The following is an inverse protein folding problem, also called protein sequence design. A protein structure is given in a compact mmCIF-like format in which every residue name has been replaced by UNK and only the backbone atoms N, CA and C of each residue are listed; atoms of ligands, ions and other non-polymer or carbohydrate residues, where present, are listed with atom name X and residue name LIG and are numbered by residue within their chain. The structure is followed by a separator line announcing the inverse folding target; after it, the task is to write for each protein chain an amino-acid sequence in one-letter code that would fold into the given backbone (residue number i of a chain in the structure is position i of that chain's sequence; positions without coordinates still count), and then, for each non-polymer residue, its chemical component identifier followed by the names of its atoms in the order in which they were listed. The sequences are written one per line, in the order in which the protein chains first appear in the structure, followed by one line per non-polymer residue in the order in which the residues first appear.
data_IF_472439326415
#
_entry.id   IF_472439326415
#
_cell.length_a   1.000
_cell.length_b   1.000
_cell.length_c   1.000
_cell.angle_alpha   90.00
_cell.angle_beta   90.00
_cell.angle_gamma   90.00
#
_symmetry.space_group_name_H-M   'P 1'
#
loop_
_entity.id
_entity.type
_entity.pdbx_description
1 polymer ?
#
# COMPACT_ATOMS: atom_id res chain seq x y z
N UNK A 1 -9.22 19.37 1.44
CA UNK A 1 -8.74 18.15 1.04
C UNK A 1 -7.01 18.04 0.16
N UNK A 2 -6.41 17.11 0.69
CA UNK A 2 -4.91 17.51 0.22
C UNK A 2 -5.25 17.21 -1.50
N UNK A 3 -3.69 17.34 -1.60
CA UNK A 3 -3.23 17.33 -3.38
C UNK A 3 -3.40 15.63 -4.01
N UNK A 4 -3.17 14.85 -2.83
CA UNK A 4 -2.82 13.69 -3.28
C UNK A 4 -4.18 13.15 -3.76
N UNK A 5 -5.16 13.42 -2.46
CA UNK A 5 -6.10 13.02 -2.49
C UNK A 5 -7.51 13.22 -3.74
N UNK A 6 -6.67 14.77 -3.92
CA UNK A 6 -7.39 15.37 -4.87
C UNK A 6 -7.10 14.77 -6.25
N UNK A 7 -6.22 14.62 -6.39
CA UNK A 7 -5.92 13.68 -7.82
C UNK A 7 -6.26 12.39 -8.00
N UNK A 8 -6.36 11.16 -6.68
CA UNK A 8 -7.13 10.55 -7.00
C UNK A 8 -8.21 10.05 -7.30
N UNK A 9 -9.28 11.45 -6.83
CA UNK A 9 -10.64 11.64 -7.49
C UNK A 9 -10.59 12.37 -8.48
N UNK A 10 -9.73 13.01 -8.95
CA UNK A 10 -10.13 13.51 -10.52
C UNK A 10 -10.94 13.03 -11.13
N UNK A 11 -11.52 13.14 -12.18
CA UNK A 11 -12.42 12.43 -13.25
C UNK A 11 -12.80 11.52 -12.60
N UNK A 12 -13.36 11.20 -11.35
CA UNK A 12 -14.23 10.31 -10.70
C UNK A 12 -15.30 10.46 -10.50
N UNK A 13 -16.37 9.50 -11.07
CA UNK A 13 -17.69 9.99 -10.00
C UNK A 13 -18.25 8.34 -9.38
N UNK A 14 -18.26 8.86 -8.39
CA UNK A 14 -18.79 7.58 -7.06
C UNK A 14 -20.78 7.48 -7.17
N UNK A 15 -20.78 8.32 -7.73
CA UNK A 15 -22.83 8.04 -7.23
C UNK A 15 -23.22 6.61 -8.09
N UNK A 16 -23.38 5.63 -7.80
CA UNK A 16 -23.86 4.71 -7.72
C UNK A 16 -23.07 3.59 -8.29
N UNK A 17 -21.43 3.45 -7.70
CA UNK A 17 -20.18 2.61 -7.84
C UNK A 17 -20.67 1.48 -7.30
N UNK A 18 -19.90 0.70 -7.97
CA UNK A 18 -19.01 -0.38 -6.82
C UNK A 18 -18.10 -0.09 -6.78
N UNK A 19 -16.82 -0.34 -5.76
CA UNK A 19 -15.66 -0.02 -5.25
C UNK A 19 -15.08 -1.22 -4.85
N UNK A 20 -13.86 -2.04 -5.50
CA UNK A 20 -13.47 -2.66 -4.79
C UNK A 20 -11.88 -1.92 -3.79
N UNK A 21 -11.94 -2.54 -2.70
CA UNK A 21 -10.72 -1.86 -2.42
C UNK A 21 -9.62 -2.62 -1.73
N UNK A 22 -8.94 -3.20 -2.87
CA UNK A 22 -7.94 -4.34 -2.70
C UNK A 22 -6.44 -3.81 -1.39
N UNK A 23 -6.43 -5.05 -0.46
CA UNK A 23 -5.65 -5.28 0.52
C UNK A 23 -5.47 -3.58 1.36
N UNK A 24 -6.73 -3.97 2.08
CA UNK A 24 -6.92 -2.69 3.14
C UNK A 24 -6.07 -2.22 4.13
N UNK A 25 -5.49 -3.33 4.58
CA UNK A 25 -4.50 -3.33 5.98
C UNK A 25 -5.60 -2.90 7.04
N UNK A 26 -5.07 -1.62 7.79
CA UNK A 26 -5.57 -0.64 9.20
C UNK A 26 -6.84 -0.02 8.07
N UNK A 27 -7.33 -0.25 6.75
CA UNK A 27 -8.79 0.55 6.37
C UNK A 27 -8.62 1.89 6.12
N UNK A 28 -7.27 2.39 5.64
CA UNK A 28 -7.13 4.13 5.78
C UNK A 28 -7.89 4.08 4.54
N UNK A 29 -7.53 3.05 3.17
CA UNK A 29 -7.85 3.74 2.39
C UNK A 29 -9.65 3.50 2.33
N UNK A 30 -9.85 2.28 3.18
CA UNK A 30 -11.09 2.20 3.15
C UNK A 30 -12.13 3.34 3.27
N UNK A 31 -11.69 4.09 5.04
CA UNK A 31 -12.28 5.14 5.19
C UNK A 31 -12.47 6.15 4.70
N UNK A 32 -11.42 6.88 3.63
CA UNK A 32 -11.43 7.59 2.56
C UNK A 32 -12.59 7.56 1.53
N UNK A 33 -12.59 6.16 1.25
CA UNK A 33 -13.47 5.77 -0.12
C UNK A 33 -14.47 5.99 0.34
N UNK A 34 -15.10 5.26 1.32
CA UNK A 34 -16.26 5.40 2.09
C UNK A 34 -17.14 7.39 2.57
N UNK A 35 -16.01 7.92 2.96
CA UNK A 35 -16.62 9.02 3.18
C UNK A 35 -16.49 10.40 2.14
N UNK A 36 -16.11 9.99 0.66
CA UNK A 36 -16.01 10.63 -0.36
C UNK A 36 -17.98 9.62 -1.30
N UNK A 37 -18.02 8.62 -0.90
CA UNK A 37 -19.38 7.56 -1.03
C UNK A 37 -20.18 9.03 -0.96
N UNK A 38 -20.18 9.00 0.66
CA UNK A 38 -21.30 9.23 1.66
C UNK A 38 -20.82 11.14 1.39
N UNK A 39 -19.87 11.70 0.84
CA UNK A 39 -20.50 13.29 0.00
C UNK A 39 -21.19 13.26 -0.96
N UNK A 40 -20.55 12.66 -1.98
CA UNK A 40 -21.41 12.38 -3.33
C UNK A 40 -22.65 12.13 -3.19
N UNK A 41 -23.17 11.12 -2.47
CA UNK A 41 -24.36 10.38 -2.08
C UNK A 41 -24.67 9.37 -3.49
N UNK A 42 -26.03 8.67 -2.81
CA UNK A 42 -26.59 7.71 -3.97
C UNK A 42 -26.41 6.49 -3.28
N UNK A 43 -26.22 5.32 -3.90
CA UNK A 43 -26.05 3.63 -3.31
C UNK A 43 -24.90 3.01 -3.92
N UNK A 44 -24.04 3.90 -3.82
CA UNK A 44 -22.55 3.22 -3.56
C UNK A 44 -21.98 2.17 -2.95
N UNK A 45 -21.43 1.08 -3.27
CA UNK A 45 -20.95 -0.14 -2.72
C UNK A 45 -19.24 -0.02 -2.71
N UNK A 46 -18.70 0.28 -1.40
CA UNK A 46 -17.25 -0.41 -1.24
C UNK A 46 -17.04 -2.00 -1.02
N UNK A 47 -16.45 -2.95 -1.64
CA UNK A 47 -16.02 -4.23 -1.13
C UNK A 47 -14.62 -3.50 -0.69
N UNK A 48 -14.27 -4.33 0.34
CA UNK A 48 -12.81 -4.17 1.01
C UNK A 48 -12.08 -5.04 1.32
N UNK A 49 -11.65 -5.89 0.34
CA UNK A 49 -10.43 -6.90 1.11
C UNK A 49 -9.91 -6.96 1.25
N UNK A 50 -8.80 -8.02 2.42
CA UNK A 50 -7.27 -8.17 3.02
C UNK A 50 -7.39 -9.57 2.86
N UNK A 51 -6.08 -10.21 2.86
CA UNK A 51 -5.88 -11.76 2.80
C UNK A 51 -5.35 -12.13 4.35
N UNK A 52 -5.46 -11.24 5.40
CA UNK A 52 -5.76 -11.10 6.75
C UNK A 52 -6.93 -10.33 7.13
N UNK A 53 -7.81 -10.67 7.75
CA UNK A 53 -8.68 -10.09 8.73
C UNK A 53 -9.23 -10.37 9.48
N UNK A 54 -8.52 -10.86 10.49
CA UNK A 54 -8.62 -11.11 11.93
C UNK A 54 -10.07 -10.23 12.48
N UNK A 55 -11.17 -10.85 13.25
CA UNK A 55 -11.91 -10.05 13.99
C UNK A 55 -11.71 -8.88 14.54
N UNK A 56 -10.29 -8.65 15.29
CA UNK A 56 -9.82 -7.66 16.27
C UNK A 56 -9.67 -6.67 14.85
N UNK A 57 -8.70 -6.95 13.70
CA UNK A 57 -8.87 -6.08 12.75
C UNK A 57 -10.48 -5.49 12.36
N UNK A 58 -11.04 -6.15 12.02
CA UNK A 58 -12.82 -5.82 11.39
C UNK A 58 -13.26 -5.44 12.38
N UNK A 59 -12.87 -5.28 13.54
CA UNK A 59 -13.89 -4.21 14.76
C UNK A 59 -13.49 -2.99 14.47
N UNK A 60 -11.87 -3.03 14.66
CA UNK A 60 -11.19 -1.58 14.78
C UNK A 60 -11.30 -0.86 13.19
N UNK A 61 -11.61 -1.53 11.81
CA UNK A 61 -12.02 -1.04 10.83
C UNK A 61 -13.48 -0.53 11.10
N UNK A 62 -14.09 -1.13 11.38
CA UNK A 62 -15.77 -0.60 11.69
C UNK A 62 -15.42 0.58 12.53
N UNK A 63 -14.85 0.42 13.82
CA UNK A 63 -14.62 1.56 14.43
C UNK A 63 -14.41 2.66 13.71
N UNK A 64 -13.31 2.58 13.16
CA UNK A 64 -12.70 3.74 12.57
C UNK A 64 -13.95 4.25 11.31
N UNK A 65 -14.71 3.19 10.86
CA UNK A 65 -15.53 4.18 9.78
C UNK A 65 -16.83 4.59 10.02
N UNK A 66 -17.30 4.43 11.74
CA UNK A 66 -18.44 4.52 12.20
C UNK A 66 -19.80 5.02 11.06
N UNK A 67 -20.35 5.72 10.98
CA UNK A 67 -21.42 5.91 10.27
C UNK A 67 -21.20 5.81 8.59
N UNK A 68 -19.90 5.69 8.28
CA UNK A 68 -19.86 5.17 6.78
C UNK A 68 -19.45 3.84 6.51
N UNK A 69 -19.78 3.11 7.88
CA UNK A 69 -19.93 1.58 7.72
C UNK A 69 -20.78 1.31 6.93
N UNK A 70 -21.81 1.60 6.71
CA UNK A 70 -23.51 1.02 5.99
C UNK A 70 -22.57 0.86 4.15
N UNK A 71 -21.71 1.70 3.83
CA UNK A 71 -21.37 1.49 2.29
C UNK A 71 -20.34 0.51 2.24
N UNK A 72 -19.99 0.00 3.34
CA UNK A 72 -18.51 -1.07 2.99
C UNK A 72 -18.69 -2.51 3.92
N UNK A 73 -18.53 -3.27 2.43
CA UNK A 73 -18.08 -4.90 3.25
C UNK A 73 -17.32 -5.51 3.42
N UNK A 74 -16.53 -5.34 4.72
CA UNK A 74 -15.16 -6.00 4.43
C UNK A 74 -15.80 -7.37 4.56
N UNK A 75 -14.24 -8.04 3.96
CA UNK A 75 -14.44 -9.51 3.43
C UNK A 75 -12.77 -9.92 3.11
N UNK A 76 -12.42 -11.10 3.91
CA UNK A 76 -11.02 -11.45 3.77
C UNK A 76 -11.05 -12.71 2.35
N UNK A 77 -10.40 -12.14 1.71
CA UNK A 77 -10.08 -12.54 0.28
C UNK A 77 -8.77 -12.37 -0.20
N UNK A 78 -8.12 -12.95 -0.52
CA UNK A 78 -7.11 -12.93 -1.44
C UNK A 78 -7.00 -12.17 -3.09
N UNK A 79 -6.66 -11.16 -3.27
CA UNK A 79 -6.32 -10.27 -4.29
C UNK A 79 -6.22 -10.94 -5.65
N UNK A 80 -5.21 -12.13 -5.51
CA UNK A 80 -5.06 -13.33 -6.33
C UNK A 80 -5.83 -14.20 -7.12
N UNK A 81 -7.43 -14.33 -6.15
CA UNK A 81 -8.32 -14.96 -6.50
C UNK A 81 -9.89 -14.35 -6.20
N UNK A 82 -10.20 -13.66 -6.38
CA UNK A 82 -11.46 -12.55 -6.51
C UNK A 82 -12.62 -13.18 -6.93
N UNK A 83 -12.88 -14.78 -7.34
CA UNK A 83 -13.78 -15.67 -7.55
C UNK A 83 -15.18 -15.47 -6.78
N UNK A 84 -15.17 -14.91 -5.89
CA UNK A 84 -16.68 -14.21 -5.82
C UNK A 84 -17.32 -13.16 -6.41
N UNK A 85 -16.64 -12.54 -7.28
CA UNK A 85 -16.80 -11.15 -7.50
C UNK A 85 -17.39 -11.74 -8.89
N UNK A 86 -18.43 -11.39 -9.76
CA UNK A 86 -18.53 -11.87 -10.59
C UNK A 86 -17.67 -10.72 -12.01
N UNK A 87 -17.19 -11.40 -12.78
CA UNK A 87 -16.89 -10.69 -14.20
C UNK A 87 -17.26 -9.58 -14.92
N UNK A 88 -16.23 -8.30 -14.80
CA UNK A 88 -17.44 -7.29 -15.29
C UNK A 88 -18.21 -6.11 -14.40
N UNK A 89 -18.10 -6.80 -12.98
CA UNK A 89 -19.19 -6.25 -12.00
C UNK A 89 -18.69 -5.29 -11.24
N UNK A 90 -17.07 -4.51 -10.95
CA UNK A 90 -16.74 -3.39 -10.31
C UNK A 90 -16.28 -1.89 -11.63
N UNK A 91 -16.93 -1.25 -10.85
CA UNK A 91 -16.89 0.03 -11.55
C UNK A 91 -15.34 0.66 -11.10
N UNK A 92 -14.80 0.78 -9.99
CA UNK A 92 -13.19 1.06 -9.67
C UNK A 92 -12.20 -0.18 -8.74
N UNK A 93 -11.40 -0.06 -9.14
CA UNK A 93 -10.43 -0.85 -8.29
C UNK A 93 -9.12 -0.14 -8.13
N UNK A 94 -9.45 -0.04 -6.09
CA UNK A 94 -8.22 0.98 -5.84
C UNK A 94 -7.64 0.08 -5.10
N UNK A 95 -6.13 0.39 -4.98
CA UNK A 95 -4.93 -0.45 -4.79
C UNK A 95 -3.75 0.48 -4.22
N UNK A 96 -3.85 0.56 -3.08
CA UNK A 96 -3.31 1.51 -2.45
C UNK A 96 -2.55 0.53 -1.38
N UNK A 97 -0.92 1.17 -2.07
CA UNK A 97 0.46 1.10 -1.10
C UNK A 97 0.51 -0.74 -1.28
N UNK A 98 0.10 -1.42 -1.83
CA UNK A 98 0.08 -2.94 -2.19
C UNK A 98 0.89 -3.72 -2.82
N UNK A 99 1.23 -3.01 -3.92
CA UNK A 99 1.85 -3.58 -4.84
C UNK A 99 3.38 -3.64 -4.59
N UNK A 100 3.79 -3.24 -4.00
CA UNK A 100 5.60 -3.10 -3.21
C UNK A 100 5.42 -5.34 -2.41
N UNK A 101 4.23 -5.15 -1.98
CA UNK A 101 4.35 -6.24 -1.42
C UNK A 101 4.02 -8.02 -2.57
N UNK A 102 3.48 -7.57 -3.68
CA UNK A 102 3.37 -8.06 -4.96
C UNK A 102 4.92 -8.79 -5.69
N UNK A 103 5.46 -7.74 -5.90
CA UNK A 103 6.31 -7.24 -6.69
C UNK A 103 7.60 -8.69 -6.34
N UNK A 104 7.59 -8.78 -5.07
CA UNK A 104 9.16 -9.86 -4.25
C UNK A 104 8.66 -11.40 -4.73
N UNK A 105 7.88 -11.45 -5.65
CA UNK A 105 7.25 -12.97 -5.98
C UNK A 105 7.06 -13.01 -7.22
N UNK A 106 7.85 -13.55 -8.13
CA UNK A 106 7.71 -13.55 -9.30
C UNK A 106 5.84 -13.93 -9.80
N UNK A 107 5.63 -12.59 -11.02
CA UNK A 107 4.31 -13.50 -11.56
C UNK A 107 3.06 -12.62 -10.75
N UNK A 108 3.32 -12.51 -9.41
CA UNK A 108 2.01 -12.01 -8.47
C UNK A 108 1.56 -10.86 -8.89
N UNK A 109 2.56 -9.65 -9.12
CA UNK A 109 1.74 -8.19 -9.52
C UNK A 109 1.05 -8.21 -10.71
N UNK A 110 1.42 -9.46 -11.98
CA UNK A 110 0.67 -10.00 -12.84
C UNK A 110 -0.87 -10.62 -12.84
N UNK A 111 -0.68 -11.49 -11.84
CA UNK A 111 -1.94 -12.54 -11.37
C UNK A 111 -2.84 -11.28 -10.96
N UNK A 112 -2.54 -10.08 -9.92
CA UNK A 112 -3.25 -9.22 -9.51
C UNK A 112 -3.64 -8.66 -10.52
N UNK A 113 -3.06 -8.13 -10.89
CA UNK A 113 -3.66 -7.00 -12.16
C UNK A 113 -4.38 -8.09 -13.16
N UNK A 114 -4.31 -9.17 -13.07
CA UNK A 114 -5.41 -9.82 -14.01
C UNK A 114 -6.57 -10.04 -13.75
N UNK A 115 -6.73 -10.20 -12.09
CA UNK A 115 -7.90 -10.51 -11.37
C UNK A 115 -8.94 -9.20 -11.38
N UNK A 116 -8.03 -7.96 -11.17
CA UNK A 116 -7.98 -6.76 -11.25
C UNK A 116 -9.09 -6.49 -12.58
N UNK A 117 -8.23 -6.54 -13.81
CA UNK A 117 -8.42 -6.69 -15.30
C UNK A 117 -10.17 -7.29 -15.17
N UNK A 118 -9.87 -8.74 -14.78
CA UNK A 118 -11.45 -9.31 -14.91
C UNK A 118 -12.45 -8.90 -14.19
N UNK A 119 -12.56 -8.72 -12.71
CA UNK A 119 -13.61 -7.85 -12.23
C UNK A 119 -13.85 -6.67 -12.75
N UNK A 120 -13.21 -5.70 -12.90
CA UNK A 120 -13.37 -4.57 -13.91
C UNK A 120 -14.60 -4.46 -14.96
N UNK A 121 -15.47 -3.76 -14.69
CA UNK A 121 -16.23 -2.75 -16.34
C UNK A 121 -15.20 -2.88 -17.40
N UNK A 122 -16.19 -2.51 -18.69
CA UNK A 122 -15.39 -2.21 -19.85
C UNK A 122 -15.60 -0.75 -19.49
N UNK A 123 -14.44 0.82 -19.48
CA UNK A 123 -14.12 1.61 -19.02
C UNK A 123 -14.04 1.61 -17.29
N UNK A 124 -13.73 0.71 -16.96
CA UNK A 124 -14.19 0.84 -15.61
C UNK A 124 -12.80 1.17 -14.86
N UNK A 125 -11.86 1.70 -14.18
CA UNK A 125 -11.23 2.71 -13.60
C UNK A 125 -10.10 1.46 -12.71
N UNK A 126 -8.70 1.43 -12.59
CA UNK A 126 -7.81 0.97 -11.71
C UNK A 126 -6.87 2.49 -11.34
N UNK A 127 -7.08 2.09 -10.07
CA UNK A 127 -6.19 3.06 -9.16
C UNK A 127 -5.06 2.53 -8.64
N UNK A 128 -3.98 2.96 -8.56
CA UNK A 128 -2.55 2.08 -8.01
C UNK A 128 -1.68 3.26 -7.60
N UNK A 129 -1.66 3.17 -6.46
CA UNK A 129 -0.98 4.22 -5.60
C UNK A 129 0.38 3.18 -4.84
N UNK A 130 1.91 3.74 -5.00
CA UNK A 130 2.67 3.45 -4.33
C UNK A 130 4.32 4.15 -4.20
N UNK A 131 4.71 3.80 -3.08
CA UNK A 131 6.19 4.08 -2.45
C UNK A 131 7.16 4.21 -3.36
N UNK A 132 7.64 5.47 -4.07
CA UNK A 132 9.03 5.19 -5.24
C UNK A 132 10.06 5.05 -4.07
N UNK A 133 11.09 4.04 -4.31
CA UNK A 133 11.88 3.45 -3.73
C UNK A 133 13.06 4.54 -3.25
N UNK A 134 13.53 4.44 -2.00
CA UNK A 134 15.08 5.34 -1.75
C UNK A 134 15.83 4.71 -1.98
N UNK A 135 16.52 4.59 -2.98
CA UNK A 135 17.29 4.22 -3.78
C UNK A 135 18.97 4.40 -3.28
N UNK A 136 19.45 5.39 -2.39
CA UNK A 136 20.59 6.58 -2.31
C UNK A 136 20.56 7.07 -0.79
N UNK A 137 21.50 7.66 -0.24
CA UNK A 137 21.83 8.97 0.54
C UNK A 137 22.41 10.14 -0.45
N UNK A 138 22.23 10.41 -1.66
CA UNK A 138 22.65 11.95 -1.88
C UNK A 138 21.75 12.35 -1.30
N UNK A 139 20.89 12.21 -1.10
CA UNK A 139 19.93 13.65 -0.08
C UNK A 139 20.12 13.08 1.57
N UNK A 140 21.37 13.56 2.12
CA UNK A 140 20.98 13.41 3.50
C UNK A 140 20.14 13.32 4.49
N UNK A 141 19.00 14.05 3.92
CA UNK A 141 17.22 14.18 4.58
C UNK A 141 17.10 12.75 4.60
N UNK A 142 17.65 11.55 3.46
CA UNK A 142 16.54 10.26 3.16
C UNK A 142 17.43 9.40 3.96
N UNK A 143 18.62 9.55 4.90
CA UNK A 143 19.34 8.53 5.25
C UNK A 143 18.71 7.79 6.18
N UNK A 144 17.74 8.20 7.25
CA UNK A 144 17.12 7.47 8.31
C UNK A 144 15.87 6.79 7.30
N UNK A 145 15.39 6.93 6.49
CA UNK A 145 14.31 6.22 5.60
C UNK A 145 14.95 5.42 5.09
N UNK A 146 16.27 5.34 4.41
CA UNK A 146 17.19 4.50 3.39
C UNK A 146 17.34 3.49 4.65
N UNK A 147 18.15 3.97 5.38
CA UNK A 147 18.76 2.65 6.90
C UNK A 147 17.59 1.82 7.16
N UNK A 148 16.61 2.50 7.49
CA UNK A 148 15.06 2.02 8.12
C UNK A 148 14.67 0.54 6.82
N UNK A 149 14.68 0.87 5.77
CA UNK A 149 14.07 0.17 4.76
C UNK A 149 15.01 -0.90 4.31
N UNK A 150 16.23 -0.57 3.99
CA UNK A 150 17.44 -1.37 3.74
C UNK A 150 17.32 -2.17 4.80
N UNK A 151 17.60 -1.75 6.10
CA UNK A 151 18.06 -2.72 7.63
C UNK A 151 17.01 -4.01 7.70
N UNK A 152 15.66 -3.46 7.26
CA UNK A 152 14.17 -4.33 6.92
C UNK A 152 14.22 -5.32 6.53
N UNK A 153 14.91 -4.63 4.82
CA UNK A 153 14.64 -6.04 3.82
C UNK A 153 15.82 -6.81 4.24
N UNK A 154 17.04 -6.15 4.87
CA UNK A 154 18.33 -7.45 5.00
C UNK A 154 17.75 -8.65 6.60
N UNK A 155 17.31 -7.83 7.44
CA UNK A 155 16.75 -8.71 8.15
C UNK A 155 15.73 -10.14 7.52
N UNK A 156 15.18 -9.33 7.10
CA UNK A 156 13.81 -10.43 6.47
C UNK A 156 14.63 -11.49 5.24
N UNK A 157 15.71 -11.12 4.60
CA UNK A 157 15.81 -11.75 3.83
C UNK A 157 17.21 -12.57 4.77
N UNK A 158 17.53 -12.39 5.60
CA UNK A 158 18.59 -13.48 6.84
C UNK A 158 17.46 -14.39 7.19
N UNK A 159 16.22 -13.81 7.80
CA UNK A 159 14.98 -15.12 8.22
C UNK A 159 14.77 -15.99 6.05
N UNK A 160 15.30 -15.32 5.16
CA UNK A 160 14.61 -16.18 4.19
C UNK A 160 13.50 -15.65 3.56
N UNK A 161 13.02 -14.86 4.16
CA UNK A 161 11.90 -13.87 3.43
C UNK A 161 12.00 -12.71 2.62
N UNK A 162 11.16 -12.33 1.57
CA UNK A 162 11.50 -11.15 0.76
C UNK A 162 10.28 -10.57 1.63
N UNK A 163 10.31 -9.16 1.98
CA UNK A 163 9.38 -8.35 3.20
C UNK A 163 8.74 -7.51 1.93
N UNK A 164 9.68 -6.63 0.92
CA UNK A 164 9.49 -5.73 0.40
C UNK A 164 10.08 -5.11 -1.05
N UNK A 165 9.31 -5.06 -2.37
CA UNK A 165 10.36 -4.52 -2.98
C UNK A 165 8.86 -3.60 -3.80
N UNK A 166 9.42 -1.97 -3.98
CA UNK A 166 9.18 -1.12 -4.63
C UNK A 166 9.46 -1.24 -6.09
N UNK A 167 8.44 -1.18 -6.76
CA UNK A 167 8.46 -1.48 -8.42
C UNK A 167 8.43 0.03 -8.78
N UNK A 168 8.86 0.89 -9.73
CA UNK A 168 9.30 1.83 -10.27
C UNK A 168 7.87 2.21 -11.21
N UNK A 169 7.22 3.17 -11.12
CA UNK A 169 6.34 3.67 -12.35
C UNK A 169 6.46 3.00 -13.30
N UNK A 170 6.80 2.86 -14.15
CA UNK A 170 7.57 2.23 -15.50
C UNK A 170 7.33 0.87 -15.81
N UNK A 171 8.21 0.34 -14.52
CA UNK A 171 8.39 -1.39 -14.46
C UNK A 171 5.95 -1.41 -14.39
N UNK A 172 5.76 -0.81 -13.51
CA UNK A 172 4.18 -0.97 -13.34
C UNK A 172 3.15 -0.44 -14.31
N UNK A 173 3.81 0.39 -15.64
CA UNK A 173 3.02 0.67 -16.91
C UNK A 173 3.15 -0.02 -17.82
N UNK A 174 4.19 -1.03 -17.72
CA UNK A 174 4.63 -2.14 -18.71
C UNK A 174 3.79 -3.37 -18.64
N UNK A 175 3.38 -3.84 -16.94
CA UNK A 175 2.92 -4.56 -16.30
C UNK A 175 1.15 -4.26 -16.84
N UNK A 176 0.74 -3.76 -16.72
CA UNK A 176 -0.39 -2.97 -16.94
C UNK A 176 -0.92 -2.73 -18.25
N UNK A 177 0.16 -2.68 -19.08
CA UNK A 177 -0.22 -2.83 -20.69
C UNK A 177 -0.47 -4.18 -20.82
N UNK A 178 0.53 -4.91 -20.70
CA UNK A 178 0.88 -6.47 -20.74
C UNK A 178 -0.85 -7.09 -20.49
N UNK A 179 -1.44 -6.51 -19.65
CA UNK A 179 -3.09 -7.17 -18.84
C UNK A 179 -4.31 -6.12 -19.85
N UNK A 180 -3.48 -5.43 -20.78
CA UNK A 180 -4.62 -4.79 -21.18
C UNK A 180 -5.42 -3.35 -20.51
N UNK A 181 -4.51 -2.80 -19.31
CA UNK A 181 -4.47 -1.11 -18.92
C UNK A 181 -4.02 -0.15 -19.96
N UNK A 182 -4.69 0.92 -19.92
CA UNK A 182 -4.51 1.65 -20.57
C UNK A 182 -4.22 2.97 -19.39
N UNK A 183 -2.91 3.59 -19.44
CA UNK A 183 -2.91 4.46 -17.81
C UNK A 183 -3.00 6.07 -18.83
N UNK A 184 -4.22 6.77 -18.22
CA UNK A 184 -4.58 7.99 -18.49
C UNK A 184 -4.09 9.33 -17.60
N UNK A 185 -3.34 9.16 -16.57
CA UNK A 185 -3.35 10.06 -15.81
C UNK A 185 -1.77 9.43 -15.19
N UNK A 186 -0.93 10.15 -14.09
CA UNK A 186 0.19 9.79 -13.97
C UNK A 186 0.45 10.94 -13.28
N UNK A 187 1.01 10.60 -11.60
CA UNK A 187 1.60 11.89 -10.62
C UNK A 187 2.69 11.33 -10.05
N UNK A 188 3.87 11.77 -9.75
CA UNK A 188 4.45 11.63 -8.57
C UNK A 188 4.35 13.04 -7.74
N UNK A 189 4.00 12.39 -6.21
CA UNK A 189 3.99 13.20 -5.36
C UNK A 189 5.55 13.74 -4.46
N UNK A 190 6.25 14.25 -4.14
CA UNK A 190 7.77 14.25 -3.64
C UNK A 190 7.59 13.93 -2.50
N UNK A 191 8.90 13.58 -1.62
CA UNK A 191 9.46 13.55 -0.38
C UNK A 191 9.06 14.10 0.10
N UNK A 192 8.57 13.97 1.75
CA UNK A 192 7.91 14.94 2.40
C UNK A 192 8.55 14.19 4.22
N UNK A 193 8.46 15.83 4.67
CA UNK A 193 9.37 15.29 6.22
C UNK A 193 8.04 14.95 7.10
N UNK A 194 7.97 13.98 7.62
CA UNK A 194 7.21 13.37 8.54
C UNK A 194 7.67 13.65 10.04
N UNK A 195 7.08 14.52 10.94
CA UNK A 195 7.35 15.39 12.03
C UNK A 195 6.37 14.44 12.91
N UNK A 196 6.12 13.44 12.71
CA UNK A 196 5.00 12.40 13.59
C UNK A 196 5.09 11.12 13.66
N UNK A 197 6.56 11.45 13.39
CA UNK A 197 7.13 9.91 13.26
C UNK A 197 7.29 8.93 14.50
N UNK A 198 7.37 8.86 15.46
CA UNK A 198 7.79 8.80 16.91
C UNK A 198 7.49 8.01 16.86
N UNK A 199 6.27 7.69 16.98
CA UNK A 199 5.15 6.03 17.52
C UNK A 199 5.63 4.58 16.34
N UNK A 200 5.66 5.33 14.58
CA UNK A 200 5.88 4.68 13.89
C UNK A 200 7.43 4.09 14.18
N UNK A 201 8.92 4.84 14.91
CA UNK A 201 9.89 4.32 14.71
C UNK A 201 10.43 3.64 15.96
N UNK A 202 9.35 4.06 17.22
CA UNK A 202 9.24 3.03 18.23
C UNK A 202 8.86 1.66 17.91
N UNK A 203 7.60 1.41 17.36
CA UNK A 203 7.07 0.37 16.20
C UNK A 203 7.83 -0.36 15.78
N UNK A 204 8.49 0.13 14.95
CA UNK A 204 9.81 -0.20 14.14
C UNK A 204 10.96 -1.08 14.54
N UNK A 205 11.33 -0.21 15.82
CA UNK A 205 12.40 -0.55 16.53
C UNK A 205 12.53 -1.87 17.10
N UNK A 206 10.94 -1.97 17.94
CA UNK A 206 10.41 -3.22 18.95
C UNK A 206 10.37 -4.39 17.87
N UNK A 207 9.58 -4.43 16.84
CA UNK A 207 9.81 -4.88 16.01
C UNK A 207 10.73 -5.99 15.26
N UNK A 208 11.71 -4.25 14.66
CA UNK A 208 13.36 -5.43 14.52
C UNK A 208 13.75 -5.72 15.31
N UNK A 209 13.57 -5.42 16.74
CA UNK A 209 14.91 -6.03 17.47
C UNK A 209 13.90 -7.45 18.02
N UNK A 210 12.67 -7.77 17.71
CA UNK A 210 12.34 -8.73 17.86
C UNK A 210 12.43 -10.01 16.48
N UNK A 211 12.32 -9.63 15.38
CA UNK A 211 13.01 -10.39 14.82
C UNK A 211 14.22 -10.55 14.25
N UNK A 212 15.51 -9.94 15.12
CA UNK A 212 17.05 -10.29 15.07
C UNK A 212 16.62 -11.31 16.07
N UNK A 213 16.23 -10.96 17.35
CA UNK A 213 16.27 -12.59 18.21
C UNK A 213 15.70 -13.70 17.52
N UNK A 214 14.87 -13.83 16.59
CA UNK A 214 14.63 -14.98 15.94
C UNK A 214 15.32 -15.65 14.99
N UNK A 215 16.19 -14.81 14.50
CA UNK A 215 17.23 -15.22 13.93
C UNK A 215 17.97 -16.33 14.46
N UNK A 216 17.93 -17.40 12.87
CA UNK A 216 18.53 -19.03 13.27
C UNK A 216 20.59 -18.76 13.47
N UNK A 217 20.86 -17.29 13.57
CA UNK A 217 22.09 -16.56 13.22
C UNK A 217 22.68 -16.66 14.55
N UNK A 218 24.09 -16.76 14.74
CA UNK A 218 25.44 -16.69 15.88
C UNK A 218 25.15 -15.03 16.56
N UNK A 219 25.19 -15.06 17.74
CA UNK A 219 25.38 -13.91 18.36
C UNK A 219 26.12 -12.88 17.27
N UNK A 220 26.90 -12.61 17.50
CA UNK A 220 28.03 -11.98 16.10
C UNK A 220 27.17 -10.71 16.02
N UNK A 221 26.80 -11.89 14.76
CA UNK A 221 25.62 -11.17 13.70
C UNK A 221 24.24 -10.08 14.56
N UNK A 222 24.06 -11.33 15.43
CA UNK A 222 22.30 -10.24 16.04
C UNK A 222 23.19 -9.33 16.80
N UNK A 223 24.40 -8.93 17.12
CA UNK A 223 24.67 -7.90 18.29
C UNK A 223 24.87 -6.53 17.03
N UNK A 224 25.58 -7.04 15.94
CA UNK A 224 25.80 -6.66 14.58
C UNK A 224 24.34 -5.82 14.25
N UNK A 225 23.79 -6.52 14.41
CA UNK A 225 21.78 -6.17 13.42
C UNK A 225 21.68 -5.10 14.85
N UNK A 226 21.72 -5.51 16.03
CA UNK A 226 21.10 -4.66 17.09
C UNK A 226 21.39 -3.68 17.47
N UNK A 227 22.86 -3.09 16.87
CA UNK A 227 23.36 -2.02 16.92
C UNK A 227 23.01 -0.96 15.63
N UNK A 228 22.63 -1.67 14.44
CA UNK A 228 22.36 -1.13 13.22
C UNK A 228 20.79 -0.34 13.50
N UNK A 229 20.03 -1.01 14.45
CA UNK A 229 18.65 -0.77 15.05
C UNK A 229 18.48 0.61 15.64
N UNK A 230 19.75 0.21 16.86
CA UNK A 230 19.66 1.53 17.78
C UNK A 230 20.33 2.56 17.20
N UNK A 231 21.57 2.31 16.18
CA UNK A 231 21.83 3.50 15.29
C UNK A 231 21.00 4.39 14.34
N UNK A 232 20.02 3.44 13.63
CA UNK A 232 19.05 4.17 12.83
C UNK A 232 18.23 5.00 13.65
N UNK A 233 17.43 4.15 14.60
CA UNK A 233 16.76 4.55 15.42
C UNK A 233 17.09 6.22 16.21
N UNK A 234 18.08 6.23 16.76
CA UNK A 234 19.01 7.32 17.17
C UNK A 234 19.58 8.56 16.13
N UNK A 235 19.69 8.13 15.00
CA UNK A 235 20.04 9.34 14.28
C UNK A 235 18.68 10.17 13.58
N UNK A 236 17.17 8.91 13.44
CA UNK A 236 15.50 9.80 13.05
C UNK A 236 15.60 10.54 13.93
N UNK A 237 15.52 10.03 15.45
CA UNK A 237 15.07 10.89 16.61
C UNK A 237 16.48 11.89 17.19
N UNK A 238 17.43 12.47 16.55
CA UNK A 238 18.43 13.20 16.35
C UNK A 238 18.15 14.46 15.22
N UNK A 239 17.39 13.78 14.12
CA UNK A 239 16.98 14.70 12.89
C UNK A 239 15.55 15.24 13.26
N UNK A 240 15.26 14.75 14.14
CA UNK A 240 13.33 15.52 14.63
C UNK A 240 12.71 14.85 13.59
N UNK A 241 12.51 14.39 12.66
CA UNK A 241 11.71 13.45 11.08
C UNK A 241 12.42 12.57 10.74
N UNK A 242 10.63 11.97 10.10
CA UNK A 242 11.35 11.19 8.98
C UNK A 242 11.14 11.33 7.60
N UNK A 243 11.81 10.86 6.55
CA UNK A 243 11.08 11.37 5.45
C UNK A 243 10.46 10.16 5.32
N UNK A 244 9.41 10.58 4.37
CA UNK A 244 8.39 9.96 3.85
C UNK A 244 8.81 10.11 2.24
N UNK A 245 8.91 8.54 1.58
CA UNK A 245 9.59 8.88 0.32
C UNK A 245 8.33 9.32 -0.72
N UNK A 246 8.58 9.20 -1.47
CA UNK A 246 8.02 9.93 -3.12
C UNK A 246 6.85 8.90 -3.13
N UNK A 247 5.61 9.68 -3.96
CA UNK A 247 4.44 8.49 -4.10
C UNK A 247 4.21 8.67 -5.52
N UNK A 248 3.83 7.47 -6.59
CA UNK A 248 3.17 7.92 -7.85
C UNK A 248 1.47 7.47 -7.35
N UNK A 249 1.00 8.14 -8.29
CA UNK A 249 -0.20 7.69 -8.47
C UNK A 249 -0.72 7.20 -10.12
N UNK A 250 -0.79 5.94 -10.22
CA UNK A 250 -1.43 5.83 -11.84
C UNK A 250 -3.07 5.37 -11.89
N UNK A 251 -3.09 6.04 -12.99
CA UNK A 251 -4.80 6.24 -12.97
C UNK A 251 -4.65 5.78 -14.27
N UNK A 252 -5.82 4.33 -14.45
CA UNK A 252 -5.71 3.34 -15.46
C UNK A 252 -7.38 3.22 -15.94
N UNK A 253 -7.84 3.11 -16.96
CA UNK A 253 -8.82 2.65 -17.74
C UNK A 253 -8.65 0.62 -17.86
N UNK A 254 -9.76 0.26 -17.88
CA UNK A 254 -9.69 -0.90 -18.90
C UNK A 254 -9.78 -1.06 -19.89
N UNK A 255 -9.36 -1.45 -21.66
CA UNK A 255 -9.83 -0.99 -22.80
C UNK A 255 -10.92 -1.92 -22.64
N UNK A 256 -11.43 -2.05 -23.98
CA UNK A 256 -12.55 -2.85 -24.40
C UNK A 256 -12.34 -4.21 -24.78
#
# INVERSE_FOLDING_TARGET
MDEFHSFVLQGLYLRNKVILDAAIGTGESTYFWAKRVHEQGGSSKIISVDNDLPQVWKDRIKTKLGEYSKYVELKEADIFNLSFLKDRSIDIVNCDDTIVFLNPKPLKLLLALKEFERVLKSGGHLIITSEIPVESYDNPDNEGQWRRWNLAKAIYNLKGEIWSSEPLPDEVKFALQLIGFRVYAERIFPESKNFKYQECMNEWKTMMLKDVEELPWNTHLKDALRKEIEETYSKVMKDGYLMNPALYVLKCKKEK
#
